data_IF_447228660697
#
_entry.id   IF_447228660697
#
_cell.length_a   1.000
_cell.length_b   1.000
_cell.length_c   1.000
_cell.angle_alpha   90.00
_cell.angle_beta   90.00
_cell.angle_gamma   90.00
#
_symmetry.space_group_name_H-M   'P 1'
#
loop_
_entity.id
_entity.type
_entity.pdbx_description
1 polymer ?
#
# COMPACT_ATOMS: atom_id res chain seq x y z
N UNK A 1 -10.83 5.59 9.14
CA UNK A 1 -9.82 5.84 8.07
C UNK A 1 -9.11 5.22 6.75
N UNK A 2 -9.52 3.82 7.01
CA UNK A 2 -9.55 2.85 5.79
C UNK A 2 -10.11 3.07 4.53
N UNK A 3 -11.49 3.23 5.16
CA UNK A 3 -12.82 3.98 3.89
C UNK A 3 -12.65 5.45 3.25
N UNK A 4 -11.64 6.41 4.07
CA UNK A 4 -11.79 7.66 3.57
C UNK A 4 -10.37 7.75 2.57
N UNK A 5 -8.95 6.54 2.85
CA UNK A 5 -8.05 6.01 2.01
C UNK A 5 -8.49 5.60 0.89
N UNK A 6 -9.26 4.39 1.10
CA UNK A 6 -9.53 3.78 -0.14
C UNK A 6 -10.34 4.51 -1.12
N UNK A 7 -11.38 5.63 -0.24
CA UNK A 7 -12.22 6.65 -1.53
C UNK A 7 -11.73 7.43 -2.20
N UNK A 8 -10.32 8.13 -1.50
CA UNK A 8 -9.54 8.97 -2.06
C UNK A 8 -8.72 8.34 -3.11
N UNK A 9 -7.95 7.40 -2.54
CA UNK A 9 -7.44 6.65 -3.57
C UNK A 9 -8.38 5.87 -5.13
N UNK A 10 -9.63 5.87 -5.27
CA UNK A 10 -10.50 5.59 -6.46
C UNK A 10 -10.27 6.82 -7.20
N UNK A 11 -10.63 7.76 -6.08
CA UNK A 11 -11.02 9.44 -6.74
C UNK A 11 -9.86 9.81 -7.27
N UNK A 12 -8.56 9.53 -7.03
CA UNK A 12 -7.53 10.42 -7.12
C UNK A 12 -6.87 9.23 -8.49
N UNK A 13 -6.57 8.05 -8.27
CA UNK A 13 -6.38 7.26 -9.72
C UNK A 13 -7.52 7.29 -10.75
N UNK A 14 -8.61 7.79 -10.10
CA UNK A 14 -9.89 7.75 -11.12
C UNK A 14 -9.93 6.27 -12.02
N UNK A 15 -10.16 4.93 -10.43
CA UNK A 15 -10.41 3.65 -10.93
C UNK A 15 -11.55 3.76 -9.94
N UNK A 16 -11.81 2.05 -10.68
CA UNK A 16 -13.19 1.42 -9.63
C UNK A 16 -12.17 0.39 -8.78
N UNK A 17 -11.03 0.47 -9.20
CA UNK A 17 -9.94 -0.98 -8.86
C UNK A 17 -9.69 -0.26 -7.45
N UNK A 18 -10.38 -0.21 -5.92
CA UNK A 18 -9.56 0.31 -5.15
C UNK A 18 -8.61 -0.83 -4.37
N UNK A 19 -8.72 -0.29 -2.88
CA UNK A 19 -7.67 -0.77 -2.14
C UNK A 19 -8.24 -2.28 -1.60
N UNK A 20 -7.61 -3.33 -1.84
CA UNK A 20 -8.19 -4.57 -1.49
C UNK A 20 -8.02 -4.61 0.13
N UNK A 21 -8.48 -6.03 0.67
CA UNK A 21 -8.20 -6.45 2.24
C UNK A 21 -6.89 -6.35 2.58
N UNK A 22 -6.22 -6.95 1.58
CA UNK A 22 -4.59 -7.15 1.73
C UNK A 22 -3.43 -5.85 1.36
N UNK A 23 -4.78 -4.96 0.66
CA UNK A 23 -3.91 -4.04 0.49
C UNK A 23 -4.15 -3.32 1.74
N UNK A 24 -4.91 -3.23 2.47
CA UNK A 24 -5.19 -2.84 3.54
C UNK A 24 -4.29 -2.97 5.10
N UNK A 25 -4.17 -4.56 4.77
CA UNK A 25 -3.54 -5.01 5.57
C UNK A 25 -1.84 -4.71 5.74
N UNK A 26 -1.52 -4.62 4.38
CA UNK A 26 -0.03 -3.75 3.89
C UNK A 26 0.35 -2.46 4.69
N UNK A 27 -1.05 -1.54 4.55
CA UNK A 27 -0.99 -0.17 4.91
C UNK A 27 -1.12 -0.46 6.52
N UNK A 28 -2.06 -0.64 7.25
CA UNK A 28 -1.63 -0.96 8.66
C UNK A 28 -0.56 -0.94 9.18
N UNK A 29 -0.04 -2.57 8.58
CA UNK A 29 1.41 -2.95 8.61
C UNK A 29 2.50 -1.90 8.22
N UNK A 30 2.63 -0.70 7.25
CA UNK A 30 3.24 0.02 7.39
C UNK A 30 3.15 1.12 8.53
N UNK A 31 1.77 1.44 8.34
CA UNK A 31 1.81 2.61 9.41
C UNK A 31 2.27 2.36 11.03
N UNK A 32 2.08 1.24 11.15
CA UNK A 32 2.70 0.30 12.73
C UNK A 32 3.45 0.15 12.82
N UNK A 33 4.16 0.00 12.14
CA UNK A 33 5.19 -0.72 11.57
C UNK A 33 5.33 -2.17 12.63
N UNK A 34 4.29 -2.35 12.12
CA UNK A 34 3.56 -4.51 12.82
C UNK A 34 3.69 -5.09 11.89
N UNK A 35 3.90 -6.65 12.10
CA UNK A 35 4.25 -7.41 11.50
C UNK A 35 2.62 -8.55 11.74
N UNK A 36 1.82 -7.93 11.77
CA UNK A 36 0.53 -8.77 11.61
C UNK A 36 0.02 -8.67 10.59
N UNK A 37 -0.38 -9.98 10.17
CA UNK A 37 -1.06 -10.48 8.75
C UNK A 37 -2.31 -9.98 8.33
N UNK A 38 -3.44 -9.85 9.76
CA UNK A 38 -4.34 -10.32 9.99
C UNK A 38 -5.09 -8.90 10.46
N UNK A 39 -6.46 -8.21 9.40
CA UNK A 39 -6.92 -6.86 9.79
C UNK A 39 -7.41 -7.15 10.64
N UNK A 40 -8.04 -7.72 11.36
CA UNK A 40 -9.22 -7.93 12.60
C UNK A 40 -7.71 -7.46 13.89
N UNK A 41 -6.71 -7.70 13.60
CA UNK A 41 -5.67 -7.11 14.98
C UNK A 41 -5.65 -5.85 14.99
N UNK A 42 -6.12 -4.83 13.89
CA UNK A 42 -6.36 -3.67 13.72
C UNK A 42 -7.68 -2.98 13.92
N UNK A 43 -8.70 -4.14 14.11
CA UNK A 43 -9.82 -3.09 14.22
C UNK A 43 -9.91 -2.42 14.93
N UNK A 44 -9.32 -2.59 16.69
CA UNK A 44 -9.50 -1.09 17.90
C UNK A 44 -8.38 -0.39 17.60
N UNK A 45 -7.79 -0.35 16.68
CA UNK A 45 -6.16 0.36 16.13
C UNK A 45 -6.79 2.25 16.27
N UNK A 46 -6.40 3.08 17.09
CA UNK A 46 -7.14 4.05 16.48
C UNK A 46 -5.26 4.72 16.02
N UNK A 47 -5.67 5.48 14.64
CA UNK A 47 -4.45 6.20 13.98
C UNK A 47 -4.45 7.93 14.83
N UNK A 48 -3.38 8.61 15.31
CA UNK A 48 -3.37 9.74 15.31
C UNK A 48 -2.76 10.57 14.34
N UNK A 49 -3.34 12.12 13.33
CA UNK A 49 -2.78 12.61 12.93
C UNK A 49 -0.95 13.09 13.09
N UNK A 50 -0.44 12.76 13.96
CA UNK A 50 0.92 12.63 14.16
C UNK A 50 1.32 11.34 13.29
N UNK A 51 0.95 10.14 14.02
CA UNK A 51 1.26 8.67 12.97
C UNK A 51 0.72 9.31 11.46
N UNK A 52 0.12 9.93 10.94
CA UNK A 52 -0.46 9.92 9.79
C UNK A 52 0.20 10.92 9.02
N UNK A 53 1.10 12.08 9.39
CA UNK A 53 1.11 13.15 8.67
C UNK A 53 2.14 13.71 8.96
N UNK A 54 2.69 13.65 10.06
CA UNK A 54 3.28 14.45 10.99
C UNK A 54 4.65 13.89 11.52
N UNK A 55 4.99 12.29 11.85
CA UNK A 55 5.98 11.11 11.93
C UNK A 55 6.54 10.87 11.09
N UNK A 56 7.71 10.88 10.89
CA UNK A 56 8.05 9.65 9.84
C UNK A 56 8.05 8.38 10.03
N UNK A 57 8.19 7.68 9.36
CA UNK A 57 8.01 6.06 9.31
C UNK A 57 9.39 5.61 9.86
N UNK A 58 9.71 4.69 10.63
CA UNK A 58 10.87 3.57 10.87
C UNK A 58 11.57 3.77 9.68
N UNK A 59 13.09 4.47 9.82
CA UNK A 59 13.57 4.44 8.95
C UNK A 59 13.61 5.68 7.53
N UNK A 60 13.01 6.10 7.77
CA UNK A 60 13.14 6.98 6.60
C UNK A 60 12.66 8.22 6.97
N UNK A 61 12.69 8.91 5.72
CA UNK A 61 12.47 10.67 6.30
C UNK A 61 11.41 11.15 5.55
N UNK A 62 10.27 10.14 5.34
CA UNK A 62 8.90 11.06 5.12
C UNK A 62 7.70 10.33 5.82
N UNK A 63 6.55 10.67 5.99
CA UNK A 63 5.45 10.48 6.80
C UNK A 63 4.72 9.35 6.18
N UNK A 64 3.58 8.85 6.80
CA UNK A 64 2.63 7.97 6.04
C UNK A 64 1.96 8.26 4.44
N UNK A 65 1.52 9.46 5.24
CA UNK A 65 0.91 10.04 3.68
C UNK A 65 1.31 10.30 2.77
N UNK A 66 2.77 10.88 3.12
CA UNK A 66 3.39 11.42 1.69
C UNK A 66 3.61 10.35 0.90
N UNK A 67 4.41 9.16 1.49
CA UNK A 67 4.46 7.50 0.61
C UNK A 67 3.49 7.21 0.11
N UNK A 68 1.82 7.16 0.67
CA UNK A 68 0.44 6.94 -0.06
C UNK A 68 -0.39 8.10 -0.93
N UNK A 69 0.56 9.20 -0.98
CA UNK A 69 -0.21 10.14 -1.49
C UNK A 69 1.18 10.11 -3.14
N UNK A 70 2.53 10.23 -3.09
CA UNK A 70 3.48 9.89 -3.84
C UNK A 70 2.66 8.40 -4.85
N UNK A 71 2.31 7.29 -4.15
CA UNK A 71 1.71 5.99 -4.95
C UNK A 71 0.44 6.70 -5.80
N UNK A 72 -0.50 7.77 -5.09
CA UNK A 72 -1.40 7.72 -6.24
C UNK A 72 -1.08 8.86 -7.27
N UNK A 73 -0.31 9.35 -6.97
CA UNK A 73 0.46 10.36 -7.72
C UNK A 73 0.77 9.76 -9.03
N UNK A 74 2.18 8.75 -8.87
CA UNK A 74 2.51 7.71 -9.83
C UNK A 74 1.47 6.85 -10.58
N UNK A 75 0.25 6.44 -10.01
CA UNK A 75 -0.48 5.70 -10.29
C UNK A 75 -1.34 6.97 -11.54
N UNK A 76 -1.30 7.85 -11.10
CA UNK A 76 -2.35 8.93 -11.63
C UNK A 76 -2.01 9.05 -13.03
N UNK A 77 -0.99 9.27 -13.15
CA UNK A 77 0.55 10.14 -14.06
C UNK A 77 0.90 9.50 -15.32
N UNK A 78 1.01 8.04 -14.42
CA UNK A 78 1.60 6.82 -15.57
C UNK A 78 1.76 5.74 -15.59
N UNK A 79 0.93 4.78 -14.89
CA UNK A 79 0.49 3.69 -14.35
C UNK A 79 -1.24 3.67 -14.52
N UNK A 80 -2.04 4.09 -14.70
CA UNK A 80 -3.64 4.11 -14.60
C UNK A 80 -3.98 2.32 -15.39
N UNK A 81 -3.70 2.86 -16.54
CA UNK A 81 -3.91 1.35 -17.27
C UNK A 81 -3.80 -0.01 -16.77
N UNK A 82 -2.09 0.30 -16.29
CA UNK A 82 -1.20 -0.87 -15.35
C UNK A 82 -2.27 -1.12 -14.36
N UNK A 83 -2.70 -0.70 -13.64
CA UNK A 83 -3.25 -0.48 -12.29
C UNK A 83 -4.51 -1.12 -12.48
N UNK A 84 -5.58 -0.80 -13.66
CA UNK A 84 -6.80 -0.88 -14.07
C UNK A 84 -6.60 -2.77 -14.21
N UNK A 85 -5.73 -3.04 -15.14
CA UNK A 85 -5.56 -4.31 -16.09
C UNK A 85 -5.37 -5.41 -14.71
N UNK A 86 -4.90 -5.20 -13.18
CA UNK A 86 -4.15 -6.03 -12.61
C UNK A 86 -2.58 -6.11 -12.40
N UNK A 87 -2.07 -5.37 -13.69
CA UNK A 87 -0.77 -6.11 -13.50
C UNK A 87 0.38 -5.82 -12.59
N UNK A 88 -0.11 -4.39 -11.76
CA UNK A 88 -0.32 -4.03 -10.48
C UNK A 88 -0.20 -4.60 -9.28
N UNK A 89 1.16 -5.71 -8.55
CA UNK A 89 0.30 -5.76 -7.03
C UNK A 89 0.69 -4.95 -5.82
N UNK A 90 1.54 -4.30 -6.37
CA UNK A 90 1.70 -2.73 -5.54
C UNK A 90 1.84 -2.65 -4.04
N UNK A 91 0.43 -3.14 -3.09
CA UNK A 91 1.12 -2.83 -1.71
C UNK A 91 1.20 -4.19 -1.09
N UNK A 92 2.93 -4.14 -1.30
CA UNK A 92 3.27 -5.72 -0.88
C UNK A 92 4.89 -5.75 -0.73
N UNK A 93 5.24 -5.81 0.73
CA UNK A 93 6.50 -5.56 0.97
C UNK A 93 7.59 -6.21 0.63
N UNK A 94 8.64 -6.31 0.45
CA UNK A 94 9.78 -7.53 -0.14
C UNK A 94 9.87 -8.30 0.59
N UNK A 95 10.05 -9.15 1.82
CA UNK A 95 9.71 -9.84 2.08
C UNK A 95 8.90 -10.98 1.39
N UNK A 96 7.43 -10.34 1.52
CA UNK A 96 5.76 -11.11 0.84
C UNK A 96 6.19 -11.37 -0.29
N UNK A 97 6.83 -10.32 -1.34
CA UNK A 97 7.60 -10.16 -2.94
C UNK A 97 8.16 -11.27 -3.19
N UNK A 98 9.49 -11.92 -1.99
CA UNK A 98 10.29 -12.75 -1.77
C UNK A 98 9.72 -14.06 -2.05
N UNK A 99 8.54 -14.11 -1.38
CA UNK A 99 7.66 -15.63 -0.45
C UNK A 99 6.66 -16.42 -1.68
N UNK A 100 6.46 -14.99 -2.72
CA UNK A 100 5.38 -14.89 -3.46
C UNK A 100 6.23 -15.34 -4.78
N UNK A 101 7.39 -15.20 -4.95
CA UNK A 101 8.54 -15.58 -6.17
C UNK A 101 8.82 -16.41 -5.76
N UNK A 102 9.49 -17.12 -4.81
CA UNK A 102 10.29 -17.77 -4.69
C UNK A 102 10.44 -19.05 -5.56
N UNK A 103 8.70 -20.26 -5.61
CA UNK A 103 8.37 -21.28 -6.08
C UNK A 103 8.16 -20.93 -7.76
N UNK A 104 8.69 -19.67 -8.03
CA UNK A 104 8.29 -19.41 -9.85
C UNK A 104 8.73 -19.91 -10.83
N UNK A 105 8.47 -19.87 -11.58
CA UNK A 105 9.47 -20.21 -12.88
C UNK A 105 10.30 -18.78 -12.76
N UNK A 106 11.74 -19.19 -13.64
CA UNK A 106 12.49 -18.45 -13.89
C UNK A 106 12.19 -17.17 -14.88
N UNK A 107 12.17 -15.72 -14.43
CA UNK A 107 11.99 -14.55 -15.29
C UNK A 107 10.39 -14.57 -14.54
N UNK A 108 9.52 -15.05 -13.65
CA UNK A 108 8.56 -14.30 -13.20
C UNK A 108 8.29 -13.40 -11.97
N UNK A 109 8.00 -12.15 -12.14
CA UNK A 109 8.20 -10.69 -11.79
C UNK A 109 6.91 -10.52 -11.57
N UNK A 110 6.97 -9.37 -9.85
CA UNK A 110 6.05 -8.20 -10.03
C UNK A 110 6.46 -6.94 -9.78
N UNK A 111 5.57 -6.22 -10.21
CA UNK A 111 5.31 -4.81 -10.27
C UNK A 111 4.91 -4.47 -7.98
N UNK A 112 5.68 -3.65 -7.43
CA UNK A 112 5.47 -3.32 -6.09
C UNK A 112 5.56 -1.89 -5.66
N UNK A 113 5.06 -1.54 -5.01
CA UNK A 113 5.37 0.19 -4.58
C UNK A 113 6.74 0.02 -3.61
N UNK A 114 7.93 0.84 -4.40
CA UNK A 114 8.72 1.30 -3.12
C UNK A 114 8.54 1.76 -2.40
N UNK A 115 8.69 1.60 -1.04
CA UNK A 115 9.35 2.09 0.41
C UNK A 115 10.67 3.21 -0.05
#
# INVERSE_FOLDING_TARGET
LCEALNMKFKAEVQSSRGLTKENLVFLAQKLFNSTSSHLEDYSSTTVSWSQFNRENLPGRNYTFWQWFDGVMEVLKKHLKPHWNDGAILGFVNKQQAHDLLINKPDGTFLLRFSD
#
